data_IF_450524042122
#
_entry.id   IF_450524042122
#
_cell.length_a   1.000
_cell.length_b   1.000
_cell.length_c   1.000
_cell.angle_alpha   90.00
_cell.angle_beta   90.00
_cell.angle_gamma   90.00
#
_symmetry.space_group_name_H-M   'P 1'
#
loop_
_entity.id
_entity.type
_entity.pdbx_description
1 polymer ?
#
# COMPACT_ATOMS: atom_id res chain seq x y z
N UNK A 1 17.17 -4.51 -12.24
CA UNK A 1 17.46 -3.41 -11.13
C UNK A 1 15.81 -2.39 -11.78
N UNK A 2 16.20 -1.97 -12.89
CA UNK A 2 15.18 -1.31 -13.34
C UNK A 2 13.71 -1.80 -13.30
N UNK A 3 13.33 -3.13 -13.90
CA UNK A 3 11.89 -3.90 -13.25
C UNK A 3 11.21 -3.47 -11.93
N UNK A 4 12.30 -3.56 -10.83
CA UNK A 4 11.85 -3.95 -9.67
C UNK A 4 11.63 -2.43 -9.12
N UNK A 5 12.07 -0.70 -9.50
CA UNK A 5 11.63 0.25 -9.26
C UNK A 5 10.46 0.54 -10.20
N UNK A 6 10.08 -0.47 -11.33
CA UNK A 6 8.50 -0.20 -11.97
C UNK A 6 7.65 -0.43 -10.82
N UNK A 7 8.14 -1.49 -10.93
CA UNK A 7 7.06 -2.12 -9.88
C UNK A 7 6.49 -1.40 -8.39
N UNK A 8 7.65 -1.19 -7.92
CA UNK A 8 7.78 -0.45 -7.00
C UNK A 8 7.06 0.91 -6.96
N UNK A 9 7.20 1.76 -7.95
CA UNK A 9 6.79 2.58 -8.44
C UNK A 9 4.94 2.65 -8.86
N UNK A 10 4.64 1.98 -9.43
CA UNK A 10 3.20 1.06 -9.39
C UNK A 10 2.58 0.75 -8.30
N UNK A 11 3.28 0.02 -7.39
CA UNK A 11 2.65 -0.68 -5.95
C UNK A 11 2.21 0.87 -5.16
N UNK A 12 3.46 1.96 -5.15
CA UNK A 12 3.06 3.42 -4.42
C UNK A 12 1.48 3.84 -4.69
N UNK A 13 1.56 3.89 -6.11
CA UNK A 13 0.36 4.77 -6.35
C UNK A 13 -0.99 4.06 -6.75
N UNK A 14 -0.60 2.62 -5.90
CA UNK A 14 -2.01 1.34 -5.72
C UNK A 14 -2.18 1.87 -4.24
N UNK A 15 -1.33 2.19 -3.67
CA UNK A 15 -1.13 1.97 -1.68
C UNK A 15 -1.39 3.98 -1.48
N UNK A 16 -1.51 4.69 -2.03
CA UNK A 16 -2.24 5.73 -2.10
C UNK A 16 -3.46 5.90 -1.54
N UNK A 17 -3.63 6.84 -0.69
CA UNK A 17 -4.59 7.16 0.07
C UNK A 17 -5.81 7.91 -0.94
N UNK A 18 -6.86 7.17 -0.97
CA UNK A 18 -7.94 7.58 -2.04
C UNK A 18 -8.30 9.16 -1.67
N UNK A 19 -8.37 9.78 -0.40
CA UNK A 19 -7.82 11.31 0.29
C UNK A 19 -6.59 11.37 0.27
N UNK A 20 -6.52 12.56 -0.39
CA UNK A 20 -5.23 13.38 -0.66
C UNK A 20 -4.49 14.04 0.82
N UNK A 21 -4.63 13.01 1.76
CA UNK A 21 -4.72 13.48 3.28
C UNK A 21 -3.63 14.55 3.11
N UNK A 22 -3.68 15.72 3.87
CA UNK A 22 -2.48 16.65 4.64
C UNK A 22 -1.13 16.09 4.77
N UNK A 23 0.08 16.22 4.92
CA UNK A 23 1.34 15.83 5.78
C UNK A 23 1.84 17.14 5.88
N UNK A 24 3.38 16.61 6.66
CA UNK A 24 4.25 17.47 6.89
C UNK A 24 4.64 18.67 6.15
N UNK A 25 4.54 17.97 4.93
CA UNK A 25 4.95 18.22 3.51
C UNK A 25 3.85 19.41 3.10
N UNK A 26 2.55 19.52 3.15
CA UNK A 26 1.51 20.04 3.02
C UNK A 26 1.70 21.64 3.54
N UNK A 27 0.83 22.72 2.80
CA UNK A 27 1.40 23.92 2.91
C UNK A 27 -0.18 24.03 4.04
N UNK A 28 -0.11 25.39 4.81
CA UNK A 28 -1.05 25.64 5.87
C UNK A 28 -2.08 25.48 5.15
N UNK A 29 -2.05 26.68 4.11
CA UNK A 29 -3.57 26.56 3.32
C UNK A 29 -4.18 25.06 2.59
N UNK A 30 -3.42 24.54 1.88
CA UNK A 30 -3.80 23.07 1.74
C UNK A 30 -4.53 22.11 2.88
N UNK A 31 -3.91 22.25 4.49
CA UNK A 31 -4.62 21.81 4.93
C UNK A 31 -5.85 22.35 5.51
N UNK A 32 -6.18 23.61 5.68
CA UNK A 32 -6.78 23.92 5.71
C UNK A 32 -8.01 23.47 5.10
N UNK A 33 -7.99 23.78 3.90
CA UNK A 33 -8.97 23.98 2.52
C UNK A 33 -9.09 22.31 2.57
N UNK A 34 -8.62 21.17 3.00
CA UNK A 34 -8.48 20.05 3.03
C UNK A 34 -9.91 19.31 4.76
N UNK A 35 -9.52 20.70 5.48
CA UNK A 35 -10.16 20.14 6.79
C UNK A 35 -11.87 20.86 6.38
N UNK A 36 -12.01 22.32 5.19
CA UNK A 36 -13.37 22.39 4.84
C UNK A 36 -13.88 21.46 4.07
N UNK A 37 -13.55 20.60 3.37
CA UNK A 37 -13.79 19.79 2.19
C UNK A 37 -14.50 18.93 3.22
N UNK A 38 -13.65 18.30 4.26
CA UNK A 38 -13.99 17.33 5.19
C UNK A 38 -15.23 17.67 5.92
N UNK A 39 -15.77 18.90 6.15
CA UNK A 39 -16.58 19.75 6.95
C UNK A 39 -16.12 19.74 8.46
N UNK A 40 -15.19 19.54 8.68
CA UNK A 40 -13.98 19.57 9.78
C UNK A 40 -14.38 20.35 10.48
N UNK A 41 -14.52 21.28 11.88
CA UNK A 41 -14.06 22.63 12.65
C UNK A 41 -13.04 22.81 12.64
N UNK A 42 -12.38 23.76 12.72
CA UNK A 42 -11.33 24.53 13.19
C UNK A 42 -11.22 25.82 12.74
N UNK A 43 -9.70 26.13 13.92
CA UNK A 43 -9.36 27.73 14.21
C UNK A 43 -8.63 28.53 13.10
N UNK A 44 -9.02 29.48 12.46
CA UNK A 44 -8.09 30.02 11.08
C UNK A 44 -7.01 30.17 11.78
N UNK A 45 -6.30 30.21 13.22
CA UNK A 45 -5.15 30.98 13.81
C UNK A 45 -4.88 30.04 14.42
N UNK A 46 -5.18 28.84 14.49
CA UNK A 46 -4.52 27.69 14.35
C UNK A 46 -3.16 27.47 13.63
N UNK A 47 -1.63 27.26 14.50
CA UNK A 47 -0.70 26.43 13.76
C UNK A 47 -0.71 25.67 13.04
N UNK A 48 0.26 25.16 11.80
CA UNK A 48 -0.19 24.15 10.96
C UNK A 48 0.42 22.88 11.77
N UNK A 49 1.08 22.95 12.84
CA UNK A 49 0.89 21.38 14.12
C UNK A 49 -0.03 21.57 14.53
N UNK A 50 -0.97 22.36 15.12
CA UNK A 50 -2.31 22.36 15.07
C UNK A 50 -3.42 21.55 14.64
N UNK A 51 -3.33 22.20 13.34
CA UNK A 51 -3.97 21.77 11.92
C UNK A 51 -3.84 19.87 11.16
N UNK A 52 -2.48 19.75 11.81
CA UNK A 52 -2.23 19.02 11.36
C UNK A 52 -2.11 17.18 12.88
N UNK A 53 -2.28 18.01 13.54
CA UNK A 53 -2.78 16.95 14.94
C UNK A 53 -4.78 16.73 14.52
N UNK A 54 -5.07 17.65 14.45
CA UNK A 54 -6.70 17.47 13.98
C UNK A 54 -7.34 16.24 12.78
N UNK A 55 -5.70 16.71 11.41
CA UNK A 55 -5.84 16.16 10.71
C UNK A 55 -5.44 14.51 11.18
N UNK A 56 -4.57 14.11 11.94
CA UNK A 56 -3.89 13.04 12.62
C UNK A 56 -5.31 12.18 12.92
N UNK A 57 -6.58 13.19 13.98
CA UNK A 57 -7.19 12.36 14.84
C UNK A 57 -8.27 11.89 13.60
N UNK A 58 -8.90 12.27 12.74
CA UNK A 58 -9.53 12.46 11.38
C UNK A 58 -8.66 11.08 10.66
N UNK A 59 -7.63 11.27 10.81
CA UNK A 59 -6.82 10.43 9.56
C UNK A 59 -7.32 8.74 9.28
N UNK A 60 -7.70 8.08 10.30
CA UNK A 60 -7.93 7.41 10.11
C UNK A 60 -9.32 6.60 9.51
N UNK A 61 -9.88 7.43 9.10
CA UNK A 61 -11.39 7.45 8.57
C UNK A 61 -11.08 8.11 7.00
N UNK A 62 -10.04 8.62 6.77
CA UNK A 62 -10.11 8.84 5.42
C UNK A 62 -8.74 9.00 4.68
N UNK A 63 -8.19 7.88 5.58
CA UNK A 63 -7.04 7.04 4.84
C UNK A 63 -6.75 5.53 4.59
N UNK A 64 -7.97 6.00 3.54
CA UNK A 64 -8.60 4.71 2.73
C UNK A 64 -7.81 4.47 1.59
N UNK A 65 -7.38 2.72 1.49
CA UNK A 65 -6.49 3.34 0.35
C UNK A 65 -7.44 2.69 -1.00
N UNK A 66 -7.22 3.20 -2.12
CA UNK A 66 -8.26 3.29 -3.46
C UNK A 66 -8.13 1.90 -3.74
N UNK A 67 -7.64 0.88 -3.37
CA UNK A 67 -8.01 -0.69 -3.80
C UNK A 67 -8.44 -1.09 -3.29
N UNK A 68 -9.07 -0.96 -1.68
CA UNK A 68 -9.39 -1.49 -1.11
C UNK A 68 -11.13 -0.52 -1.54
N UNK A 69 -11.56 0.19 -1.70
CA UNK A 69 -12.40 1.00 -2.30
C UNK A 69 -12.64 0.06 -3.36
N UNK A 70 -11.98 -0.43 -4.59
CA UNK A 70 -12.39 -0.44 -5.70
C UNK A 70 -12.70 -2.47 -5.65
N UNK A 71 -11.96 -2.86 -4.81
CA UNK A 71 -12.69 -4.16 -3.91
C UNK A 71 -13.65 -4.22 -3.41
N UNK A 72 -13.93 -3.16 -2.39
CA UNK A 72 -15.39 -3.73 -1.76
C UNK A 72 -16.57 -3.17 -3.13
N UNK A 73 -16.03 -2.52 -4.01
CA UNK A 73 -17.27 -2.35 -5.06
C UNK A 73 -17.64 -3.51 -5.81
N UNK A 74 -16.29 -4.34 -5.66
CA UNK A 74 -17.23 -5.78 -6.23
C UNK A 74 -16.90 -7.11 -5.33
N UNK A 75 -17.31 -6.58 -4.13
CA UNK A 75 -17.51 -7.53 -2.95
C UNK A 75 -16.42 -8.18 -2.87
N UNK A 76 -15.01 -7.93 -3.09
CA UNK A 76 -13.88 -8.37 -2.84
C UNK A 76 -13.54 -7.88 -1.08
N UNK A 77 -12.97 -9.10 -0.40
CA UNK A 77 -12.31 -8.73 0.85
C UNK A 77 -10.28 -8.38 0.33
N UNK A 78 -10.04 -7.50 0.37
CA UNK A 78 -8.30 -6.81 0.73
C UNK A 78 -7.82 -8.16 1.73
N UNK A 79 -7.17 -8.81 1.34
CA UNK A 79 -5.61 -9.31 2.35
C UNK A 79 -4.44 -8.68 2.15
N UNK A 80 -3.96 -7.82 3.44
CA UNK A 80 -2.51 -7.50 3.78
C UNK A 80 -1.63 -8.35 4.15
N UNK A 81 -0.64 -8.64 3.61
CA UNK A 81 0.53 -9.31 4.39
C UNK A 81 1.64 -8.56 4.67
N UNK A 82 1.84 -9.11 5.83
CA UNK A 82 2.83 -8.79 7.04
C UNK A 82 4.53 -8.53 6.20
N UNK A 83 4.66 -7.51 5.93
CA UNK A 83 6.02 -7.69 5.26
C UNK A 83 7.06 -8.48 5.82
N UNK A 84 7.82 -9.22 4.66
CA UNK A 84 9.00 -10.18 5.15
C UNK A 84 8.22 -11.38 5.52
N UNK A 85 7.01 -11.66 5.29
CA UNK A 85 6.31 -13.09 5.60
C UNK A 85 5.83 -13.42 4.37
N UNK A 86 6.76 -14.24 4.12
CA UNK A 86 6.53 -14.48 2.29
C UNK A 86 5.99 -15.91 2.40
N UNK A 87 5.93 -16.74 3.73
CA UNK A 87 5.41 -17.81 4.18
C UNK A 87 4.06 -17.78 4.34
N UNK A 88 3.44 -16.41 4.56
CA UNK A 88 1.74 -16.39 4.62
C UNK A 88 1.66 -16.04 3.01
N UNK A 89 2.30 -15.83 2.03
CA UNK A 89 1.91 -15.82 0.23
C UNK A 89 1.80 -17.00 0.06
N UNK A 90 0.48 -17.21 -0.24
CA UNK A 90 0.15 -18.86 -0.77
C UNK A 90 1.06 -18.79 -2.15
N UNK A 91 0.73 -17.60 -3.04
CA UNK A 91 1.34 -17.38 -4.35
C UNK A 91 2.90 -18.00 -4.36
N UNK A 92 3.74 -17.36 -3.45
CA UNK A 92 5.42 -17.68 -3.27
C UNK A 92 5.59 -19.19 -2.93
N UNK A 93 4.77 -20.05 -2.14
CA UNK A 93 4.35 -21.31 -1.75
C UNK A 93 4.50 -21.93 -3.21
N UNK A 94 3.14 -21.62 -4.16
CA UNK A 94 3.20 -22.28 -5.06
C UNK A 94 4.71 -22.42 -6.26
N UNK A 95 5.19 -21.02 -5.93
CA UNK A 95 5.96 -20.55 -7.05
C UNK A 95 7.88 -21.30 -6.25
N UNK A 96 7.71 -21.81 -5.01
CA UNK A 96 9.02 -22.36 -4.41
C UNK A 96 8.50 -23.99 -4.67
N UNK A 97 7.52 -24.60 -4.66
CA UNK A 97 7.10 -25.82 -5.24
C UNK A 97 7.84 -26.22 -6.98
N UNK A 98 7.36 -25.12 -7.96
CA UNK A 98 7.06 -25.03 -9.18
C UNK A 98 8.59 -24.95 -9.13
N UNK A 99 9.39 -24.17 -8.47
CA UNK A 99 11.01 -23.51 -8.66
C UNK A 99 11.74 -25.74 -8.24
N UNK A 100 11.30 -25.85 -7.08
CA UNK A 100 11.83 -27.37 -6.84
C UNK A 100 11.68 -28.19 -7.78
N UNK A 101 10.56 -28.62 -8.18
CA UNK A 101 10.13 -29.20 -9.42
C UNK A 101 11.34 -29.04 -10.65
N UNK A 102 11.28 -27.91 -11.20
CA UNK A 102 11.76 -27.88 -12.00
C UNK A 102 13.48 -27.93 -12.07
N UNK A 103 13.86 -27.70 -10.43
CA UNK A 103 15.30 -27.93 -10.05
C UNK A 103 15.94 -29.46 -9.82
N UNK A 104 15.04 -30.21 -9.64
CA UNK A 104 14.55 -32.01 -9.62
C UNK A 104 14.85 -32.47 -11.03
N UNK A 105 14.18 -31.66 -11.70
CA UNK A 105 13.94 -31.96 -13.53
C UNK A 105 15.40 -32.19 -13.58
N UNK A 106 16.55 -30.69 -13.31
CA UNK A 106 17.77 -30.42 -14.20
C UNK A 106 18.80 -31.31 -13.60
N UNK A 107 18.76 -31.59 -11.95
CA UNK A 107 19.93 -32.74 -11.42
C UNK A 107 19.58 -34.09 -12.22
N UNK A 108 18.08 -34.55 -12.08
CA UNK A 108 17.90 -36.12 -12.62
C UNK A 108 18.74 -35.97 -14.08
N UNK A 109 18.28 -34.72 -14.91
CA UNK A 109 19.06 -34.55 -15.89
C UNK A 109 20.76 -34.81 -16.38
N UNK A 110 20.78 -33.97 -15.21
CA UNK A 110 22.41 -34.15 -15.32
C UNK A 110 23.08 -35.64 -14.73
N UNK A 111 22.20 -36.28 -13.84
CA UNK A 111 23.03 -37.58 -13.58
C UNK A 111 22.94 -38.76 -14.61
N UNK A 112 22.21 -38.78 -15.31
CA UNK A 112 21.40 -39.84 -16.38
C UNK A 112 22.67 -39.03 -17.43
N UNK A 113 23.42 -38.41 -17.73
CA UNK A 113 24.48 -37.88 -18.93
C UNK A 113 25.98 -38.14 -18.48
N UNK A 114 26.45 -38.57 -16.98
CA UNK A 114 27.39 -39.18 -16.37
C UNK A 114 27.55 -40.71 -16.67
#
# INVERSE_FOLDING_TARGET
ILNVYKYETQKKSLTTAADDVPTNASRKLDIQNWLRSKNISFHESLLKVELLQIVNEHKAEYNKYRIDEMAKEKNKLVLRLPLYHCELNPTELVWAEIKNAVAEKKTIRSSLLM
#
